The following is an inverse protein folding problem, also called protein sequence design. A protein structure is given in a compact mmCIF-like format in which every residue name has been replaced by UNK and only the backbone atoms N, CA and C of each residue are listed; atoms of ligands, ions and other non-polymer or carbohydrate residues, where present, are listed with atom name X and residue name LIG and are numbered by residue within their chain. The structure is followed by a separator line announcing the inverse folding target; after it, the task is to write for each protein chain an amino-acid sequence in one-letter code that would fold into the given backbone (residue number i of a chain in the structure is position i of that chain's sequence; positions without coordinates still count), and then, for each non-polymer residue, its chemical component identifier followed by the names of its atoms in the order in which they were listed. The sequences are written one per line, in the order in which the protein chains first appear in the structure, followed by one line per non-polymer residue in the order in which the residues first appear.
data_IF_022426497564
#
_entry.id   IF_022426497564
#
_cell.length_a   1.000
_cell.length_b   1.000
_cell.length_c   1.000
_cell.angle_alpha   90.00
_cell.angle_beta   90.00
_cell.angle_gamma   90.00
#
_symmetry.space_group_name_H-M   'P 1'
#
loop_
_entity.id
_entity.type
_entity.pdbx_description
1 polymer ?
#
# COMPACT_ATOMS: atom_id res chain seq x y z
N UNK A 1 -29.58 -58.92 51.98
CA UNK A 1 -29.87 -57.57 52.61
C UNK A 1 -29.05 -56.43 52.25
N UNK A 2 -29.68 -55.87 50.93
CA UNK A 2 -28.45 -55.01 50.35
C UNK A 2 -28.65 -53.87 51.24
N UNK A 3 -26.82 -53.75 51.81
CA UNK A 3 -27.06 -52.31 52.73
C UNK A 3 -26.21 -50.98 51.80
N UNK A 4 -27.19 -50.32 51.52
CA UNK A 4 -27.12 -48.91 50.35
C UNK A 4 -25.64 -48.27 51.60
N UNK A 5 -24.14 -48.33 50.90
CA UNK A 5 -23.93 -47.41 51.54
C UNK A 5 -23.92 -45.95 51.10
N UNK A 6 -24.70 -44.91 52.27
CA UNK A 6 -24.74 -44.10 51.80
C UNK A 6 -23.51 -42.50 52.08
N UNK A 7 -22.64 -42.63 51.34
CA UNK A 7 -21.36 -41.61 51.61
C UNK A 7 -21.94 -40.08 51.89
N UNK A 8 -20.94 -39.97 52.86
CA UNK A 8 -21.36 -38.62 53.20
C UNK A 8 -20.19 -37.82 52.77
N UNK A 9 -20.80 -36.58 51.49
CA UNK A 9 -19.91 -35.74 50.94
C UNK A 9 -20.19 -34.39 51.93
N UNK A 10 -18.96 -33.90 52.35
CA UNK A 10 -18.94 -32.41 52.92
C UNK A 10 -19.01 -31.54 52.37
N UNK A 11 -20.18 -30.82 53.04
CA UNK A 11 -20.81 -29.11 52.51
C UNK A 11 -19.98 -28.75 51.73
N UNK A 12 -18.47 -28.64 51.94
CA UNK A 12 -17.62 -27.61 51.13
C UNK A 12 -17.70 -28.46 49.93
N UNK A 13 -17.15 -29.39 49.61
CA UNK A 13 -16.79 -30.06 48.24
C UNK A 13 -17.72 -30.23 47.17
N UNK A 14 -19.12 -29.99 47.65
CA UNK A 14 -20.42 -29.52 46.77
C UNK A 14 -20.15 -28.31 46.54
N UNK A 15 -19.61 -27.06 47.18
CA UNK A 15 -19.08 -25.80 46.97
C UNK A 15 -18.07 -25.64 46.16
N UNK A 16 -16.70 -26.25 46.85
CA UNK A 16 -15.79 -26.80 45.41
C UNK A 16 -16.31 -26.69 43.84
N UNK A 17 -17.19 -27.86 43.91
CA UNK A 17 -18.02 -28.48 42.68
C UNK A 17 -18.26 -27.46 41.75
N UNK A 18 -19.44 -27.03 42.49
CA UNK A 18 -19.99 -25.91 41.75
C UNK A 18 -19.35 -24.84 41.36
N UNK A 19 -18.18 -24.01 42.17
CA UNK A 19 -17.17 -22.88 41.98
C UNK A 19 -16.61 -23.43 40.27
N UNK A 20 -16.17 -24.78 40.37
CA UNK A 20 -15.29 -25.41 39.71
C UNK A 20 -16.06 -25.51 38.18
N UNK A 21 -17.54 -25.81 37.81
CA UNK A 21 -18.27 -25.65 36.95
C UNK A 21 -18.75 -24.42 36.57
N UNK A 22 -18.52 -23.32 37.59
CA UNK A 22 -19.29 -22.07 37.26
C UNK A 22 -17.90 -21.54 35.97
N UNK A 23 -16.38 -21.93 36.85
CA UNK A 23 -15.39 -20.89 36.27
C UNK A 23 -15.19 -21.95 34.78
N UNK A 24 -15.69 -23.25 34.42
CA UNK A 24 -15.61 -23.74 33.26
C UNK A 24 -16.77 -23.03 32.61
N UNK A 25 -17.47 -22.44 33.00
CA UNK A 25 -18.59 -22.54 32.04
C UNK A 25 -18.42 -20.79 31.47
N UNK A 26 -17.85 -20.46 32.53
CA UNK A 26 -17.25 -18.70 32.09
C UNK A 26 -16.12 -18.95 31.21
N UNK A 27 -15.06 -19.66 31.18
CA UNK A 27 -14.10 -20.24 30.65
C UNK A 27 -14.54 -20.50 28.92
N UNK A 28 -15.68 -21.17 28.78
CA UNK A 28 -16.35 -21.45 27.70
C UNK A 28 -16.70 -20.76 27.28
N UNK A 29 -17.81 -19.60 27.83
CA UNK A 29 -18.53 -17.90 27.24
C UNK A 29 -17.08 -17.16 26.52
N UNK A 30 -16.30 -17.14 27.37
CA UNK A 30 -14.93 -16.28 26.46
C UNK A 30 -14.56 -16.93 25.79
N UNK A 31 -13.93 -18.49 25.64
CA UNK A 31 -13.55 -18.64 24.47
C UNK A 31 -14.33 -18.97 22.94
N UNK A 32 -16.07 -18.84 23.68
CA UNK A 32 -16.82 -18.82 22.16
C UNK A 32 -17.17 -16.97 22.04
N UNK A 33 -16.79 -16.02 22.94
CA UNK A 33 -17.13 -14.51 22.33
C UNK A 33 -15.93 -14.37 21.75
N UNK A 34 -14.75 -14.56 22.00
CA UNK A 34 -13.39 -14.58 21.03
C UNK A 34 -13.66 -15.31 20.04
N UNK A 35 -14.11 -16.16 19.81
CA UNK A 35 -14.20 -16.97 18.60
C UNK A 35 -15.17 -16.02 17.33
N UNK A 36 -16.70 -15.62 18.25
CA UNK A 36 -17.29 -14.88 17.19
C UNK A 36 -16.39 -13.64 16.63
N UNK A 37 -15.88 -12.70 17.74
CA UNK A 37 -15.20 -11.51 17.42
C UNK A 37 -13.98 -12.01 16.33
N UNK A 38 -13.48 -12.84 16.29
CA UNK A 38 -12.28 -13.12 15.22
C UNK A 38 -13.04 -13.68 13.97
N UNK A 39 -14.17 -14.08 13.99
CA UNK A 39 -14.72 -14.66 12.94
C UNK A 39 -15.30 -13.20 12.40
N UNK A 40 -16.11 -12.28 13.48
CA UNK A 40 -16.83 -10.62 12.73
C UNK A 40 -15.55 -9.87 12.29
N UNK A 41 -14.67 -9.64 12.58
CA UNK A 41 -13.11 -9.31 12.50
C UNK A 41 -12.38 -9.92 11.12
N UNK A 42 -12.55 -10.91 10.89
CA UNK A 42 -12.08 -11.95 9.93
C UNK A 42 -12.94 -11.35 8.50
N UNK A 43 -14.69 -11.64 9.00
CA UNK A 43 -15.43 -11.43 8.06
C UNK A 43 -14.72 -9.55 7.54
N UNK A 44 -14.74 -8.72 8.42
CA UNK A 44 -14.90 -7.09 8.12
C UNK A 44 -13.74 -7.16 6.87
N UNK A 45 -12.27 -7.64 7.26
CA UNK A 45 -11.03 -7.56 6.93
C UNK A 45 -11.36 -8.88 5.44
N UNK A 46 -12.10 -8.92 5.15
CA UNK A 46 -11.94 -9.98 3.93
C UNK A 46 -12.91 -9.36 2.74
N UNK A 47 -13.84 -8.34 3.90
CA UNK A 47 -15.09 -7.12 2.77
C UNK A 47 -13.97 -6.06 2.61
N UNK A 48 -13.28 -5.57 3.40
CA UNK A 48 -12.40 -4.75 2.78
C UNK A 48 -11.28 -4.94 2.12
N UNK A 49 -10.78 -6.44 2.19
CA UNK A 49 -9.47 -6.44 1.03
C UNK A 49 -10.24 -6.98 -0.53
N UNK A 50 -11.62 -7.10 -0.26
CA UNK A 50 -12.34 -7.11 -1.62
C UNK A 50 -12.38 -5.80 -2.19
N UNK A 51 -13.06 -4.94 -1.44
CA UNK A 51 -13.13 -3.76 -1.88
C UNK A 51 -12.14 -2.73 -2.16
N UNK A 52 -10.66 -3.00 -1.64
CA UNK A 52 -9.03 -2.63 -2.18
C UNK A 52 -9.17 -3.05 -3.71
N UNK A 53 -9.31 -4.33 -3.37
CA UNK A 53 -8.97 -5.25 -4.98
C UNK A 53 -9.44 -4.49 -6.00
N UNK A 54 -10.83 -4.29 -5.74
CA UNK A 54 -12.03 -3.99 -6.89
C UNK A 54 -11.31 -2.36 -7.13
N UNK A 55 -11.20 -1.74 -6.22
CA UNK A 55 -10.59 -0.11 -6.24
C UNK A 55 -9.40 -0.08 -7.32
N UNK A 56 -8.57 -1.28 -6.44
CA UNK A 56 -7.03 -0.55 -7.00
C UNK A 56 -6.31 -1.76 -8.52
N UNK A 57 -7.93 -2.62 -9.09
CA UNK A 57 -7.68 -3.52 -10.07
C UNK A 57 -8.50 -3.59 -11.68
N UNK A 58 -9.60 -3.05 -10.35
CA UNK A 58 -11.03 -3.28 -11.56
C UNK A 58 -11.52 -2.17 -12.14
N UNK A 59 -11.64 -0.95 -10.99
CA UNK A 59 -11.71 0.54 -11.25
C UNK A 59 -11.05 1.47 -11.54
N UNK A 60 -9.85 0.86 -11.10
CA UNK A 60 -8.26 1.76 -11.61
C UNK A 60 -8.20 0.99 -13.04
N UNK A 61 -8.23 2.15 -14.20
CA UNK A 61 -8.13 1.21 -15.61
C UNK A 61 -6.67 0.84 -15.54
N UNK A 62 -5.98 -0.17 -16.12
CA UNK A 62 -4.83 -0.26 -17.01
C UNK A 62 -4.25 0.40 -18.51
N UNK A 63 -3.15 0.69 -18.89
CA UNK A 63 -2.62 1.17 -20.03
C UNK A 63 -2.54 2.76 -20.24
N UNK A 64 -2.52 3.48 -18.84
CA UNK A 64 -1.75 4.71 -19.69
C UNK A 64 -0.45 4.44 -19.25
N UNK A 65 0.17 5.59 -20.14
CA UNK A 65 1.58 5.52 -20.71
C UNK A 65 2.14 6.84 -19.70
N UNK A 66 3.19 6.37 -19.29
CA UNK A 66 4.23 7.43 -18.51
C UNK A 66 4.75 8.58 -19.49
N UNK A 67 4.37 9.72 -19.11
CA UNK A 67 5.36 11.10 -20.33
C UNK A 67 6.43 11.14 -20.44
N UNK A 68 6.97 10.45 -19.62
CA UNK A 68 8.72 10.17 -19.75
C UNK A 68 9.10 9.07 -19.99
N UNK A 69 9.08 8.14 -19.22
CA UNK A 69 9.78 7.09 -19.79
C UNK A 69 8.66 5.63 -20.31
N UNK A 70 7.31 6.35 -21.16
CA UNK A 70 6.39 5.46 -21.85
C UNK A 70 6.10 3.93 -21.56
N UNK A 71 6.28 3.87 -20.24
CA UNK A 71 5.90 2.72 -19.97
C UNK A 71 4.77 2.39 -19.44
N UNK A 72 3.57 1.69 -19.60
CA UNK A 72 2.32 1.34 -19.15
C UNK A 72 2.15 1.19 -17.33
N UNK A 73 1.03 1.75 -17.07
CA UNK A 73 0.73 1.85 -15.27
C UNK A 73 -0.87 1.72 -15.08
N UNK A 74 -1.15 1.65 -14.11
CA UNK A 74 -2.69 2.05 -13.55
C UNK A 74 -2.72 3.55 -13.73
N UNK A 75 -4.14 4.03 -14.32
CA UNK A 75 -4.61 5.48 -14.20
C UNK A 75 -3.68 6.09 -12.63
N UNK A 76 -3.96 5.73 -11.76
CA UNK A 76 -4.08 6.15 -10.49
C UNK A 76 -2.41 5.84 -9.58
N UNK A 77 -1.22 5.60 -10.75
CA UNK A 77 -0.07 5.22 -10.43
C UNK A 77 0.44 6.68 -10.46
N UNK A 78 -0.13 7.46 -11.56
CA UNK A 78 0.27 8.60 -11.98
C UNK A 78 0.55 9.68 -11.41
N UNK A 79 1.62 10.71 -11.12
CA UNK A 79 1.41 12.11 -10.75
C UNK A 79 1.40 13.08 -11.39
N UNK A 80 0.92 14.13 -10.91
CA UNK A 80 1.07 15.41 -12.18
C UNK A 80 2.67 16.13 -11.89
N UNK A 81 2.75 16.61 -12.53
CA UNK A 81 4.45 17.25 -12.75
C UNK A 81 4.28 18.35 -11.42
N UNK A 82 4.55 18.61 -10.64
CA UNK A 82 4.96 20.19 -9.87
C UNK A 82 5.65 21.19 -10.65
N UNK A 83 5.29 22.19 -10.50
CA UNK A 83 5.64 23.39 -11.39
C UNK A 83 7.30 23.51 -11.43
N UNK A 84 8.15 23.23 -9.67
CA UNK A 84 9.05 23.33 -9.46
C UNK A 84 10.03 22.05 -10.24
N UNK A 85 9.44 21.11 -10.48
CA UNK A 85 10.07 20.29 -11.65
C UNK A 85 10.14 20.28 -12.72
N UNK A 86 8.91 21.13 -13.35
CA UNK A 86 9.12 21.11 -14.95
C UNK A 86 10.37 21.82 -15.66
N UNK A 87 11.53 23.00 -15.06
CA UNK A 87 12.54 23.15 -15.54
C UNK A 87 13.54 21.83 -16.42
N UNK A 88 13.32 20.81 -15.16
CA UNK A 88 14.38 19.49 -15.26
C UNK A 88 14.10 18.70 -16.95
N UNK A 89 11.78 18.95 -16.56
CA UNK A 89 11.85 18.43 -18.23
C UNK A 89 12.04 18.96 -18.88
N UNK A 90 11.55 20.47 -19.06
CA UNK A 90 12.15 21.20 -20.11
C UNK A 90 13.14 21.14 -20.86
N UNK A 91 13.95 21.18 -20.76
CA UNK A 91 15.90 20.26 -21.21
C UNK A 91 15.59 19.38 -21.70
N UNK A 92 14.86 17.93 -21.89
CA UNK A 92 14.58 16.76 -22.76
C UNK A 92 13.01 16.56 -23.58
N UNK A 93 12.31 17.44 -22.66
CA UNK A 93 10.95 17.96 -23.66
C UNK A 93 10.68 18.93 -24.05
N UNK A 94 11.54 19.79 -24.91
CA UNK A 94 11.20 21.44 -25.18
C UNK A 94 9.83 21.50 -26.25
N UNK A 95 9.26 20.52 -26.71
CA UNK A 95 8.24 20.89 -27.67
C UNK A 95 7.00 20.34 -26.80
N UNK A 96 7.39 19.84 -25.17
CA UNK A 96 5.93 18.99 -25.10
C UNK A 96 5.38 19.74 -24.00
N UNK A 97 4.00 19.93 -23.96
CA UNK A 97 3.39 20.85 -22.75
C UNK A 97 3.43 19.79 -21.47
N UNK A 98 4.23 20.47 -21.01
CA UNK A 98 4.93 19.93 -19.28
C UNK A 98 3.49 20.07 -17.98
N UNK A 99 2.81 20.47 -18.58
CA UNK A 99 1.68 21.00 -17.39
C UNK A 99 0.80 19.73 -17.65
N UNK A 100 0.62 18.87 -18.73
CA UNK A 100 0.18 17.73 -19.13
C UNK A 100 1.09 16.08 -18.69
N UNK A 101 2.10 16.62 -18.32
CA UNK A 101 2.74 15.43 -17.98
C UNK A 101 2.41 14.28 -16.44
N UNK A 102 1.81 13.19 -16.95
CA UNK A 102 1.70 11.90 -16.07
C UNK A 102 3.16 10.96 -15.64
N UNK A 103 3.82 11.31 -14.40
CA UNK A 103 4.86 10.84 -14.10
C UNK A 103 4.50 9.55 -13.42
N UNK A 104 5.02 8.36 -13.67
CA UNK A 104 4.95 7.07 -12.74
C UNK A 104 6.15 7.33 -11.61
N UNK A 105 5.88 6.90 -10.55
CA UNK A 105 6.61 7.00 -9.58
C UNK A 105 7.85 7.28 -9.47
N UNK A 106 8.61 6.30 -10.06
CA UNK A 106 9.96 5.97 -10.59
C UNK A 106 10.63 7.09 -11.64
N UNK A 107 9.62 7.93 -12.40
CA UNK A 107 10.07 9.04 -13.13
C UNK A 107 10.15 10.43 -11.89
N UNK A 108 9.08 10.38 -11.41
CA UNK A 108 8.98 11.52 -10.42
C UNK A 108 9.61 11.35 -9.52
N UNK A 109 10.52 10.63 -8.91
CA UNK A 109 11.95 9.96 -7.94
C UNK A 109 12.95 10.73 -8.72
N UNK A 110 12.84 10.37 -10.18
CA UNK A 110 14.07 10.71 -10.24
C UNK A 110 13.96 12.31 -10.53
N UNK A 111 13.21 12.84 -11.47
CA UNK A 111 12.92 14.25 -11.63
C UNK A 111 12.40 14.92 -10.02
N UNK A 112 12.51 14.44 -9.13
CA UNK A 112 12.67 15.03 -7.87
C UNK A 112 13.96 15.35 -7.36
N UNK A 113 15.64 14.31 -7.89
CA UNK A 113 16.44 14.52 -7.47
C UNK A 113 17.17 14.93 -8.72
N UNK A 114 16.51 15.96 -9.66
CA UNK A 114 17.35 17.19 -10.82
C UNK A 114 17.76 16.21 -11.89
N UNK A 115 17.49 14.61 -12.01
CA UNK A 115 17.87 13.45 -12.38
C UNK A 115 16.47 12.85 -13.64
N UNK A 116 17.10 13.43 -14.99
CA UNK A 116 16.23 12.38 -15.96
C UNK A 116 16.03 11.14 -16.24
N UNK A 117 15.01 10.03 -15.54
CA UNK A 117 14.91 8.40 -15.48
C UNK A 117 15.96 8.10 -17.24
N UNK A 118 16.70 7.32 -16.26
CA UNK A 118 17.41 6.79 -17.55
C UNK A 118 16.56 5.66 -18.05
N UNK A 119 15.43 5.25 -17.99
CA UNK A 119 14.40 5.02 -19.29
C UNK A 119 13.38 5.89 -19.55
N UNK A 120 13.87 7.62 -19.87
CA UNK A 120 12.97 8.39 -20.60
C UNK A 120 13.18 7.07 -21.87
N UNK A 121 11.72 7.70 -22.51
CA UNK A 121 11.45 7.16 -24.18
C UNK A 121 12.22 8.29 -24.81
N UNK A 122 12.91 9.67 -24.19
CA UNK A 122 13.55 10.42 -24.96
C UNK A 122 15.47 9.84 -24.89
N UNK A 123 15.78 8.53 -23.95
CA UNK A 123 16.91 8.40 -23.93
C UNK A 123 17.40 7.60 -24.97
N UNK A 124 17.13 7.44 -26.31
CA UNK A 124 17.67 7.32 -27.20
C UNK A 124 19.03 7.69 -27.14
N UNK A 125 20.14 7.50 -25.87
CA UNK A 125 21.08 8.61 -26.32
C UNK A 125 20.91 9.93 -26.81
N UNK A 126 21.06 10.85 -25.41
CA UNK A 126 21.23 12.46 -25.58
C UNK A 126 21.05 12.86 -24.58
N UNK A 127 22.66 13.04 -23.68
CA UNK A 127 23.31 13.99 -22.93
C UNK A 127 23.12 15.38 -22.86
N UNK A 128 22.43 15.94 -22.66
CA UNK A 128 22.02 17.27 -22.30
C UNK A 128 23.29 18.49 -22.32
N UNK A 129 24.12 18.71 -23.17
CA UNK A 129 25.55 19.12 -22.66
C UNK A 129 25.10 20.39 -21.36
N UNK A 130 25.96 20.12 -20.57
CA UNK A 130 25.64 21.07 -19.63
C UNK A 130 26.80 22.41 -20.12
N UNK A 131 26.39 23.39 -20.42
CA UNK A 131 26.83 24.99 -20.58
C UNK A 131 28.45 24.85 -21.30
N UNK A 132 28.43 24.40 -21.94
CA UNK A 132 29.97 25.39 -22.97
C UNK A 132 29.47 26.89 -22.92
N UNK A 133 30.20 27.50 -22.22
CA UNK A 133 29.70 29.32 -22.71
C UNK A 133 30.33 29.32 -23.81
N UNK A 134 29.84 30.60 -24.58
CA UNK A 134 30.30 30.45 -25.66
C UNK A 134 32.01 31.94 -25.70
N UNK A 135 32.86 31.26 -26.25
CA UNK A 135 34.07 32.27 -26.75
C UNK A 135 34.38 33.25 -26.37
N UNK A 136 35.31 33.78 -25.91
CA UNK A 136 36.09 34.97 -25.73
C UNK A 136 37.66 34.64 -26.88
N UNK A 137 37.26 34.41 -28.06
CA UNK A 137 38.26 34.88 -29.05
C UNK A 137 38.32 35.97 -29.48
N UNK A 138 39.09 37.18 -29.24
CA UNK A 138 40.19 37.38 -29.42
C UNK A 138 41.55 38.19 -29.40
N UNK A 139 41.96 37.65 -30.77
CA UNK A 139 43.48 37.42 -31.19
C UNK A 139 44.06 39.06 -31.17
N UNK A 140 45.17 38.87 -30.76
CA UNK A 140 46.20 40.10 -31.47
C UNK A 140 46.26 41.42 -30.53
#
# INVERSE_FOLDING_TARGET
MSEKAHWFVPQNQKRIDFDARQDHSVGAANAEARRRNRQATATIMKEAATMIFTDKFLDNLFGYSCSVCDRLWFENDFTAAALHQLPVLSCEFPDSDLLMFRLCASSLSSVRSDQVPHLSGTKGYQVCAQGTSPASAQQQ
#
